data_IF_642930337952
#
_entry.id   IF_642930337952
#
_cell.length_a   1.000
_cell.length_b   1.000
_cell.length_c   1.000
_cell.angle_alpha   90.00
_cell.angle_beta   90.00
_cell.angle_gamma   90.00
#
_symmetry.space_group_name_H-M   'P 1'
#
loop_
_entity.id
_entity.type
_entity.pdbx_description
1 polymer ?
#
# COMPACT_ATOMS: atom_id res chain seq x y z
N UNK A 1 -22.96 1.82 -10.29
CA UNK A 1 -23.75 2.30 -9.81
C UNK A 1 -25.20 0.86 -9.43
N UNK A 2 -25.70 1.51 -8.73
CA UNK A 2 -26.52 0.79 -8.10
C UNK A 2 -27.85 1.71 -7.59
N UNK A 3 -29.20 1.12 -7.91
CA UNK A 3 -30.50 1.67 -6.98
C UNK A 3 -30.50 1.23 -6.13
N UNK A 4 -30.63 2.78 -5.22
CA UNK A 4 -30.99 2.84 -3.99
C UNK A 4 -31.90 2.37 -3.43
N UNK A 5 -32.01 1.59 -2.40
CA UNK A 5 -33.53 0.98 -1.82
C UNK A 5 -34.24 0.58 -2.52
N UNK A 6 -34.75 0.40 -3.80
CA UNK A 6 -36.15 0.35 -4.56
C UNK A 6 -36.79 1.63 -5.09
N UNK A 7 -35.98 2.90 -5.14
CA UNK A 7 -35.98 3.71 -5.48
C UNK A 7 -35.72 3.98 -7.64
N UNK A 8 -36.03 5.31 -7.88
CA UNK A 8 -35.65 5.37 -9.07
C UNK A 8 -34.37 6.44 -8.64
N UNK A 9 -33.50 6.38 -7.86
CA UNK A 9 -32.47 7.44 -7.71
C UNK A 9 -31.38 5.93 -7.84
N UNK A 10 -30.36 6.53 -8.98
CA UNK A 10 -28.90 5.72 -8.60
C UNK A 10 -27.82 6.13 -7.99
N UNK A 11 -26.80 5.82 -7.01
CA UNK A 11 -25.67 6.05 -6.74
C UNK A 11 -24.41 5.49 -7.24
N UNK A 12 -23.35 6.22 -6.93
CA UNK A 12 -22.13 5.78 -7.33
C UNK A 12 -21.90 5.47 -5.88
N UNK A 13 -21.19 3.85 -6.34
CA UNK A 13 -20.45 2.80 -4.93
C UNK A 13 -18.98 2.51 -5.71
N UNK A 14 -17.89 2.11 -4.71
CA UNK A 14 -17.15 1.61 -5.02
C UNK A 14 -17.16 -0.09 -6.10
N UNK A 15 -16.46 0.25 -6.99
CA UNK A 15 -17.06 -1.15 -7.94
C UNK A 15 -17.09 -2.50 -7.19
N UNK A 16 -18.11 -3.19 -7.35
CA UNK A 16 -18.54 -4.60 -6.64
C UNK A 16 -19.10 -4.31 -5.41
N UNK A 17 -18.94 -3.19 -4.65
CA UNK A 17 -19.10 -2.93 -2.94
C UNK A 17 -20.93 -1.96 -3.19
N UNK A 18 -21.68 -2.10 -3.65
CA UNK A 18 -22.85 -0.87 -3.09
C UNK A 18 -23.13 -0.85 -1.56
N UNK A 19 -22.36 -1.83 -0.94
CA UNK A 19 -22.25 -1.06 0.34
C UNK A 19 -21.55 0.31 0.39
N UNK A 20 -20.68 0.43 -0.11
CA UNK A 20 -19.87 1.21 0.09
C UNK A 20 -19.67 2.48 -1.09
N UNK A 21 -20.83 2.94 -0.62
CA UNK A 21 -21.18 4.64 -1.30
C UNK A 21 -20.05 5.57 -1.71
N UNK A 22 -20.10 5.99 -2.73
CA UNK A 22 -19.21 7.44 -3.03
C UNK A 22 -19.24 8.72 -2.21
N UNK A 23 -18.46 9.23 -1.54
CA UNK A 23 -18.79 10.93 -1.44
C UNK A 23 -18.83 12.20 -2.35
N UNK A 24 -19.84 12.41 -2.24
CA UNK A 24 -19.63 13.76 -3.25
C UNK A 24 -18.75 15.07 -2.69
N UNK A 25 -17.52 14.68 -3.37
CA UNK A 25 -16.30 15.84 -3.02
C UNK A 25 -16.40 17.49 -3.60
N UNK A 26 -17.57 17.56 -4.82
CA UNK A 26 -17.53 18.76 -4.63
C UNK A 26 -18.90 19.52 -4.20
N UNK A 27 -19.29 18.94 -3.22
CA UNK A 27 -20.23 19.58 -1.60
C UNK A 27 -18.96 19.89 -1.14
N UNK A 28 -19.51 21.20 -1.08
CA UNK A 28 -18.59 22.02 0.06
C UNK A 28 -18.78 21.71 1.56
N UNK A 29 -20.01 20.86 1.94
CA UNK A 29 -20.37 20.72 3.68
C UNK A 29 -19.96 19.12 3.22
N UNK A 30 -19.43 18.84 2.27
CA UNK A 30 -18.57 17.24 2.27
C UNK A 30 -17.44 17.39 2.63
N UNK A 31 -17.07 18.01 1.92
CA UNK A 31 -15.56 18.89 2.32
C UNK A 31 -14.81 18.82 3.30
N UNK A 32 -16.26 19.97 3.70
CA UNK A 32 -15.91 20.54 5.45
C UNK A 32 -15.47 19.37 6.96
N UNK A 33 -16.85 18.39 6.46
CA UNK A 33 -16.92 17.50 7.54
C UNK A 33 -15.86 16.33 7.15
N UNK A 34 -15.18 16.36 6.24
CA UNK A 34 -13.68 15.42 6.23
C UNK A 34 -13.08 16.19 7.00
N UNK A 35 -12.70 17.15 6.69
CA UNK A 35 -11.35 17.87 7.07
C UNK A 35 -11.15 18.28 8.32
N UNK A 36 -12.64 18.36 8.99
CA UNK A 36 -12.77 18.36 10.39
C UNK A 36 -12.45 17.20 10.81
N UNK A 37 -12.75 16.08 10.66
CA UNK A 37 -12.87 15.02 10.92
C UNK A 37 -11.09 14.34 11.13
N UNK A 38 -10.51 14.66 9.80
CA UNK A 38 -8.84 14.87 9.51
C UNK A 38 -8.35 15.55 10.68
N UNK A 39 -8.86 16.87 10.96
CA UNK A 39 -8.19 17.68 12.28
C UNK A 39 -8.34 17.21 13.48
N UNK A 40 -9.68 16.56 13.70
CA UNK A 40 -10.24 15.85 15.33
C UNK A 40 -8.78 14.65 15.38
N UNK A 41 -8.21 13.65 14.30
CA UNK A 41 -7.31 12.86 14.51
C UNK A 41 -6.08 13.67 14.57
N UNK A 42 -6.26 14.51 13.91
CA UNK A 42 -4.39 15.26 14.36
C UNK A 42 -4.61 15.64 15.68
N UNK A 43 -5.63 16.32 16.10
CA UNK A 43 -5.67 17.11 17.73
C UNK A 43 -5.20 15.96 19.00
N UNK A 44 -6.31 14.30 18.01
CA UNK A 44 -5.77 13.06 18.89
C UNK A 44 -4.16 12.45 19.19
N UNK A 45 -3.02 12.98 18.18
CA UNK A 45 -1.95 12.92 18.02
C UNK A 45 -1.33 12.29 17.24
N UNK A 46 -1.94 11.65 15.80
CA UNK A 46 -1.93 10.38 15.33
C UNK A 46 -0.64 11.26 14.53
N UNK A 47 0.54 10.30 13.61
CA UNK A 47 1.41 11.31 12.89
C UNK A 47 1.00 11.02 11.44
N UNK A 48 -0.07 10.44 10.77
CA UNK A 48 -0.68 10.76 9.43
C UNK A 48 -1.40 10.01 9.40
N UNK A 49 -1.79 9.93 7.87
CA UNK A 49 -3.07 9.71 7.28
C UNK A 49 -2.42 8.44 5.82
N UNK A 50 -3.26 7.13 5.89
CA UNK A 50 -3.33 6.52 4.92
C UNK A 50 -4.96 6.67 4.16
N UNK A 51 -4.64 6.76 2.36
CA UNK A 51 -5.59 7.18 1.56
C UNK A 51 -5.76 6.00 0.92
N UNK A 52 -6.73 4.59 1.21
CA UNK A 52 -7.10 3.96 0.07
C UNK A 52 -8.43 4.92 -0.97
N UNK A 53 -8.09 3.90 -2.46
CA UNK A 53 -9.35 4.23 -2.98
C UNK A 53 -9.50 5.54 -3.50
N UNK A 54 -8.13 6.41 -3.60
CA UNK A 54 -8.19 7.56 -4.12
C UNK A 54 -8.33 8.15 -5.47
N UNK A 55 -8.48 7.03 -6.46
CA UNK A 55 -9.54 7.02 -7.53
C UNK A 55 -10.70 7.28 -7.77
N UNK A 56 -11.41 7.12 -6.55
CA UNK A 56 -13.09 7.04 -6.17
C UNK A 56 -12.94 9.29 -5.98
N UNK A 57 -12.22 9.60 -5.48
CA UNK A 57 -12.08 10.70 -5.14
C UNK A 57 -13.02 12.29 -6.12
N UNK A 58 -12.57 11.63 -7.40
CA UNK A 58 -13.04 12.00 -8.55
C UNK A 58 -13.32 11.69 -9.94
N UNK A 59 -14.21 11.65 -10.53
CA UNK A 59 -14.13 11.13 -12.02
C UNK A 59 -14.49 11.72 -12.74
N UNK A 60 -14.35 11.26 -14.09
CA UNK A 60 -14.50 12.26 -14.89
C UNK A 60 -16.19 12.55 -15.58
N UNK A 61 -16.17 13.25 -16.24
CA UNK A 61 -17.85 13.45 -16.50
C UNK A 61 -18.93 12.53 -17.13
N UNK A 62 -18.27 11.39 -17.62
CA UNK A 62 -18.77 10.35 -18.36
C UNK A 62 -19.17 9.64 -16.77
N UNK A 63 -18.30 9.69 -15.87
CA UNK A 63 -18.28 9.10 -14.73
C UNK A 63 -17.34 7.27 -14.87
N UNK A 64 -16.68 7.25 -15.73
CA UNK A 64 -16.47 6.11 -16.35
C UNK A 64 -14.64 6.04 -15.94
N UNK A 65 -13.76 6.81 -15.67
CA UNK A 65 -12.53 6.93 -15.05
C UNK A 65 -12.41 7.69 -14.34
N UNK A 66 -10.95 7.60 -13.25
CA UNK A 66 -10.64 8.71 -12.33
C UNK A 66 -10.18 9.51 -12.55
N UNK A 67 -10.58 11.03 -12.72
CA UNK A 67 -9.85 12.34 -12.96
C UNK A 67 -8.67 12.56 -11.88
N UNK A 68 -7.87 12.60 -12.42
CA UNK A 68 -6.79 12.92 -11.31
C UNK A 68 -6.05 13.68 -11.01
N UNK A 69 -6.43 14.92 -12.09
CA UNK A 69 -6.49 16.32 -11.78
C UNK A 69 -7.32 17.17 -10.95
N UNK A 70 -8.22 16.81 -10.37
CA UNK A 70 -9.13 16.92 -10.00
C UNK A 70 -9.06 16.10 -8.09
N UNK A 71 -8.75 14.75 -8.51
CA UNK A 71 -8.08 13.72 -7.30
C UNK A 71 -6.41 14.73 -6.71
N UNK A 72 -5.86 15.43 -7.60
CA UNK A 72 -4.58 16.06 -6.94
C UNK A 72 -5.17 17.06 -6.33
N UNK A 73 -5.93 17.86 -6.70
CA UNK A 73 -6.41 18.84 -6.47
C UNK A 73 -7.52 18.99 -4.76
N UNK A 74 -8.23 17.80 -4.86
CA UNK A 74 -8.58 17.18 -3.50
C UNK A 74 -7.88 17.00 -2.62
N UNK A 75 -6.39 16.47 -3.23
CA UNK A 75 -5.86 15.44 -2.12
C UNK A 75 -4.89 16.71 -1.65
N UNK A 76 -4.42 17.68 -2.53
CA UNK A 76 -3.70 19.38 -2.28
C UNK A 76 -4.45 19.81 -0.93
N UNK A 77 -5.94 20.25 -1.03
CA UNK A 77 -7.05 20.50 -0.54
C UNK A 77 -6.73 20.15 0.89
N UNK A 78 -6.61 18.64 0.96
CA UNK A 78 -6.33 18.46 2.80
C UNK A 78 -5.19 18.50 3.11
N UNK A 79 -4.10 18.56 1.98
CA UNK A 79 -2.43 19.23 2.56
C UNK A 79 -2.86 20.14 3.51
N UNK A 80 -2.95 20.77 2.84
CA UNK A 80 -3.15 22.66 2.88
C UNK A 80 -4.47 22.64 4.04
N UNK A 81 -5.53 21.85 4.37
CA UNK A 81 -6.18 22.16 5.36
C UNK A 81 -4.85 21.56 7.11
N UNK A 82 -4.47 20.36 6.42
CA UNK A 82 -4.02 19.79 7.84
C UNK A 82 -2.58 20.37 7.91
N UNK A 83 -2.14 21.08 7.28
CA UNK A 83 -0.97 22.14 7.52
C UNK A 83 -1.42 23.67 8.47
N UNK A 84 -2.60 23.99 7.66
CA UNK A 84 -2.90 25.30 8.33
C UNK A 84 -3.14 24.93 9.68
N UNK A 85 -4.06 23.77 9.87
CA UNK A 85 -4.26 23.65 11.21
C UNK A 85 -3.59 23.11 12.10
N UNK A 86 -2.17 22.24 12.03
CA UNK A 86 -1.24 22.60 12.49
C UNK A 86 -0.59 23.44 12.83
N UNK A 87 -0.71 24.69 11.98
CA UNK A 87 0.08 25.43 12.35
C UNK A 87 -0.49 26.37 14.19
N UNK A 88 -2.00 26.14 13.89
CA UNK A 88 -2.77 27.06 14.48
C UNK A 88 -2.63 26.20 16.32
N UNK A 89 -2.47 24.72 16.01
CA UNK A 89 -2.47 24.16 17.24
C UNK A 89 -0.49 24.12 17.98
N UNK A 90 -0.58 23.98 19.08
CA UNK A 90 0.22 24.19 20.32
C UNK A 90 1.06 23.06 20.63
N UNK A 91 -0.32 22.07 20.45
CA UNK A 91 0.34 20.53 20.51
C UNK A 91 0.68 20.05 19.33
N UNK A 92 0.60 20.59 18.14
CA UNK A 92 0.88 19.32 17.01
C UNK A 92 1.86 20.87 16.10
N UNK A 93 2.20 22.17 16.99
CA UNK A 93 3.05 22.66 15.58
C UNK A 93 4.31 21.96 15.37
N UNK A 94 5.23 21.37 16.11
CA UNK A 94 6.48 20.51 15.68
C UNK A 94 6.36 18.98 15.01
N UNK A 95 4.82 18.59 14.76
CA UNK A 95 4.66 17.52 14.44
C UNK A 95 4.46 17.74 12.60
N UNK A 96 5.44 17.02 12.27
CA UNK A 96 4.75 16.68 10.51
C UNK A 96 3.90 15.72 10.46
N UNK A 97 2.72 15.58 9.11
CA UNK A 97 1.50 14.67 9.67
C UNK A 97 1.91 13.92 8.03
N UNK A 98 2.16 13.12 8.30
CA UNK A 98 2.76 12.14 7.09
C UNK A 98 1.33 11.50 6.28
N UNK A 99 1.31 11.87 4.69
CA UNK A 99 0.40 11.75 4.18
C UNK A 99 0.49 10.68 2.85
N UNK A 100 0.40 9.53 2.99
CA UNK A 100 0.41 8.39 1.68
C UNK A 100 -1.11 7.55 1.44
N UNK A 101 -0.81 7.46 0.42
CA UNK A 101 -2.17 6.58 -0.47
C UNK A 101 -1.38 5.21 -0.67
N UNK A 102 -2.64 4.35 -0.94
CA UNK A 102 -2.60 3.13 -1.79
C UNK A 102 -3.61 3.07 -2.96
N UNK A 103 -3.36 3.77 -4.33
CA UNK A 103 -4.33 3.49 -5.44
C UNK A 103 -4.35 2.16 -5.83
N UNK A 104 -5.32 2.06 -6.96
CA UNK A 104 -5.31 1.12 -7.80
C UNK A 104 -3.55 0.91 -8.39
N UNK A 105 -2.70 -0.03 -9.55
CA UNK A 105 -1.54 0.10 -10.21
C UNK A 105 -1.69 1.67 -10.72
N UNK A 106 -1.06 2.26 -10.95
CA UNK A 106 -0.88 3.68 -11.86
C UNK A 106 0.79 3.87 -12.55
N UNK A 107 0.09 4.11 -13.31
CA UNK A 107 1.63 4.83 -14.12
C UNK A 107 2.27 5.99 -13.90
N UNK A 108 3.63 5.81 -13.92
CA UNK A 108 4.30 7.07 -13.96
C UNK A 108 3.62 8.45 -13.62
N UNK A 109 3.64 8.61 -14.79
CA UNK A 109 3.01 10.27 -14.75
C UNK A 109 1.91 10.65 -13.35
N UNK A 110 1.37 10.01 -13.24
CA UNK A 110 0.55 10.30 -11.91
C UNK A 110 1.39 10.15 -10.82
N UNK A 111 1.99 8.83 -10.85
CA UNK A 111 2.39 8.78 -9.64
C UNK A 111 3.19 10.09 -8.71
N UNK A 112 4.02 10.88 -9.66
CA UNK A 112 4.90 11.67 -10.02
C UNK A 112 3.36 13.35 -9.75
N UNK A 113 2.41 13.33 -10.16
CA UNK A 113 1.27 14.17 -9.82
C UNK A 113 1.24 13.90 -8.98
N UNK A 114 0.97 13.07 -8.17
CA UNK A 114 0.53 12.71 -6.70
C UNK A 114 1.44 12.93 -5.70
N UNK A 115 2.79 13.13 -5.66
CA UNK A 115 3.64 13.08 -4.65
C UNK A 115 4.36 14.50 -4.65
N UNK A 116 4.30 15.57 -6.01
CA UNK A 116 4.72 16.46 -6.52
C UNK A 116 3.85 17.09 -6.16
N UNK A 117 2.38 17.14 -6.95
CA UNK A 117 1.22 18.55 -6.36
C UNK A 117 0.30 18.24 -5.99
N UNK A 118 -0.06 16.93 -5.46
CA UNK A 118 -1.05 16.85 -4.83
C UNK A 118 -0.56 16.73 -2.77
N UNK A 119 0.98 16.38 -2.73
CA UNK A 119 1.67 16.86 -1.98
C UNK A 119 1.34 15.54 -0.97
N UNK A 120 1.13 14.47 -1.25
CA UNK A 120 1.12 13.17 -0.73
C UNK A 120 2.75 13.29 -0.65
N UNK A 121 3.09 12.72 0.77
CA UNK A 121 4.51 12.20 1.25
C UNK A 121 4.65 11.10 0.35
N UNK A 122 4.27 10.20 0.40
CA UNK A 122 4.36 8.70 -0.21
C UNK A 122 2.87 8.37 -0.88
N UNK A 123 2.98 7.45 -1.98
CA UNK A 123 2.34 6.68 -2.68
C UNK A 123 2.92 5.08 -2.68
N UNK A 124 2.02 4.19 -1.92
CA UNK A 124 2.91 2.85 -2.10
C UNK A 124 2.84 2.25 -3.60
N UNK A 125 3.98 1.67 -3.67
CA UNK A 125 4.18 0.67 -5.06
C UNK A 125 3.55 -0.51 -4.55
N UNK A 126 2.43 -0.87 -5.33
CA UNK A 126 1.53 -2.13 -5.45
C UNK A 126 2.02 -2.96 -6.50
N UNK A 127 3.13 -3.01 -7.40
CA UNK A 127 3.33 -3.46 -8.70
C UNK A 127 3.73 -4.93 -7.96
N UNK A 128 4.27 -5.48 -7.16
CA UNK A 128 4.95 -6.46 -6.77
C UNK A 128 3.87 -6.92 -6.03
N UNK A 129 2.66 -6.82 -5.90
CA UNK A 129 1.83 -7.10 -4.40
C UNK A 129 1.21 -8.35 -5.10
N UNK A 130 1.29 -8.78 -6.55
CA UNK A 130 0.86 -9.93 -7.18
C UNK A 130 2.06 -10.89 -7.92
N UNK A 131 2.72 -10.63 -7.70
CA UNK A 131 4.19 -11.60 -7.71
C UNK A 131 3.70 -13.28 -7.39
N UNK A 132 3.72 -14.49 -8.11
CA UNK A 132 3.61 -15.52 -8.09
C UNK A 132 4.35 -16.32 -8.63
N UNK A 133 3.66 -17.88 -8.60
CA UNK A 133 4.54 -18.84 -9.31
C UNK A 133 3.25 -18.36 -10.32
N UNK A 134 4.25 -18.90 -12.43
CA UNK A 134 3.67 -18.85 -13.42
C UNK A 134 3.20 -17.20 -13.33
N UNK A 135 3.43 -16.21 -12.96
CA UNK A 135 3.12 -14.78 -12.96
C UNK A 135 2.52 -14.67 -14.26
N UNK A 136 1.77 -14.21 -14.54
CA UNK A 136 0.38 -13.35 -15.21
C UNK A 136 0.79 -11.84 -15.31
N UNK A 137 1.82 -11.07 -14.58
CA UNK A 137 1.47 -9.58 -14.69
C UNK A 137 2.84 -9.16 -15.17
N UNK A 138 3.41 -10.19 -15.70
CA UNK A 138 4.86 -9.54 -16.34
C UNK A 138 5.47 -10.53 -17.52
N UNK A 139 5.91 -10.28 -18.76
CA UNK A 139 5.87 -10.51 -19.76
C UNK A 139 6.07 -12.19 -20.18
N UNK A 140 5.37 -12.23 -21.25
CA UNK A 140 5.34 -13.84 -21.46
C UNK A 140 6.77 -15.05 -21.79
N UNK A 141 7.99 -13.97 -21.62
CA UNK A 141 9.20 -14.45 -21.57
C UNK A 141 9.74 -14.94 -20.18
N UNK A 142 9.18 -14.05 -19.46
CA UNK A 142 9.24 -14.00 -17.54
C UNK A 142 8.48 -14.77 -17.02
N UNK A 143 8.78 -15.87 -16.76
CA UNK A 143 7.50 -16.97 -16.09
C UNK A 143 7.80 -16.89 -14.84
N UNK A 144 9.10 -16.36 -14.09
CA UNK A 144 9.78 -17.36 -13.05
C UNK A 144 9.25 -15.94 -11.80
N UNK A 145 9.07 -16.70 -11.09
CA UNK A 145 9.28 -15.38 -9.44
C UNK A 145 10.57 -14.21 -9.95
N UNK A 146 11.26 -15.05 -9.93
CA UNK A 146 12.90 -14.01 -9.87
C UNK A 146 12.85 -13.04 -10.92
N UNK A 147 12.39 -13.72 -12.51
CA UNK A 147 12.53 -13.01 -13.57
C UNK A 147 11.48 -11.66 -13.14
N UNK A 148 10.27 -11.71 -12.98
CA UNK A 148 9.02 -10.93 -13.13
C UNK A 148 9.48 -10.14 -11.54
N UNK A 149 10.63 -10.51 -10.70
CA UNK A 149 10.88 -9.39 -9.56
C UNK A 149 11.55 -8.46 -10.16
N UNK A 150 12.57 -9.23 -10.96
CA UNK A 150 13.99 -8.44 -11.37
C UNK A 150 13.14 -7.37 -12.20
N UNK A 151 12.51 -7.91 -13.30
CA UNK A 151 11.83 -6.85 -13.95
C UNK A 151 11.64 -5.46 -13.67
N UNK A 152 10.15 -5.87 -12.61
CA UNK A 152 9.37 -4.94 -12.21
C UNK A 152 10.27 -3.64 -10.97
N UNK A 153 11.32 -5.00 -10.29
CA UNK A 153 12.14 -3.82 -9.20
C UNK A 153 12.98 -3.13 -10.44
N UNK A 154 13.90 -3.56 -11.52
CA UNK A 154 14.47 -2.74 -12.14
C UNK A 154 13.51 -1.75 -13.05
N UNK A 155 12.66 -1.51 -13.23
CA UNK A 155 12.00 -0.15 -14.18
C UNK A 155 11.73 0.58 -12.93
N UNK A 156 11.20 0.45 -11.47
CA UNK A 156 10.54 1.25 -10.62
C UNK A 156 11.79 1.60 -9.89
N UNK A 157 13.21 1.21 -9.90
CA UNK A 157 14.21 1.82 -9.51
C UNK A 157 14.85 2.82 -10.15
N UNK A 158 14.64 2.67 -11.37
CA UNK A 158 14.91 3.68 -12.49
C UNK A 158 14.23 4.79 -12.41
N UNK A 159 12.75 4.44 -12.08
CA UNK A 159 11.81 5.75 -11.96
C UNK A 159 12.34 6.69 -11.00
N UNK A 160 11.97 5.93 -9.93
CA UNK A 160 12.49 6.77 -8.42
C UNK A 160 13.58 7.19 -8.48
N UNK A 161 14.55 7.00 -8.81
CA UNK A 161 16.06 7.38 -8.97
C UNK A 161 15.97 9.05 -9.98
N UNK A 162 15.24 8.87 -10.98
CA UNK A 162 15.21 9.68 -12.13
C UNK A 162 14.08 10.93 -11.84
N UNK A 163 12.74 10.19 -11.06
CA UNK A 163 11.94 11.42 -10.37
C UNK A 163 11.96 12.19 -9.29
N UNK A 164 12.72 11.23 -7.99
CA UNK A 164 13.01 11.79 -7.01
C UNK A 164 11.42 11.13 -6.13
N UNK A 165 10.99 10.80 -6.88
CA UNK A 165 9.51 10.32 -6.01
C UNK A 165 9.88 9.00 -4.75
N UNK A 166 9.48 9.33 -3.29
CA UNK A 166 9.86 8.62 -2.66
C UNK A 166 9.34 7.16 -2.68
N UNK A 167 10.00 5.97 -2.84
CA UNK A 167 9.61 4.36 -2.55
C UNK A 167 9.32 3.48 -1.29
N UNK A 168 7.97 3.59 -2.09
CA UNK A 168 7.33 2.32 -0.54
C UNK A 168 6.98 1.25 -0.94
N UNK A 169 7.18 0.29 -0.84
CA UNK A 169 7.37 -1.17 -0.95
C UNK A 169 6.34 -1.95 -0.31
N UNK A 170 5.54 -2.75 -1.42
CA UNK A 170 4.51 -3.37 -0.84
C UNK A 170 4.44 -4.45 -1.15
N UNK A 171 4.79 -5.86 -0.87
CA UNK A 171 4.76 -6.99 -1.22
C UNK A 171 3.56 -7.85 -0.71
N UNK A 172 2.10 -7.68 -0.17
CA UNK A 172 1.71 -8.18 0.68
C UNK A 172 0.69 -7.34 1.67
N UNK A 173 -0.51 -7.37 1.32
CA UNK A 173 -1.46 -6.83 2.04
C UNK A 173 -3.23 -7.17 1.94
N UNK A 174 -3.82 -6.80 2.93
CA UNK A 174 -4.81 -7.22 3.23
C UNK A 174 -5.80 -6.95 1.96
N UNK A 175 -5.45 -7.26 0.42
CA UNK A 175 -6.42 -7.73 -0.41
C UNK A 175 -5.70 -8.69 -1.40
N UNK A 176 -4.64 -9.02 -1.35
CA UNK A 176 -4.20 -9.84 -2.51
C UNK A 176 -3.66 -11.13 -1.43
N UNK A 177 -3.72 -12.30 -2.29
CA UNK A 177 -2.96 -13.17 -1.14
C UNK A 177 -1.81 -13.45 -0.74
N UNK A 178 -1.88 -14.11 0.41
CA UNK A 178 -0.49 -13.75 1.40
C UNK A 178 0.86 -14.55 0.56
N UNK A 179 1.76 -13.97 0.64
CA UNK A 179 2.96 -13.89 -0.60
C UNK A 179 3.42 -15.54 -0.32
N UNK A 180 4.11 -15.96 0.93
CA UNK A 180 3.58 -17.54 0.49
C UNK A 180 2.41 -18.55 0.10
N UNK A 181 1.42 -18.47 0.26
CA UNK A 181 0.86 -18.23 -0.65
C UNK A 181 0.70 -18.77 -2.16
N UNK A 182 1.17 -17.31 -2.80
CA UNK A 182 1.24 -16.74 -4.25
C UNK A 182 3.08 -17.80 -4.55
N UNK A 183 3.38 -17.86 -4.02
CA UNK A 183 4.72 -18.51 -4.48
C UNK A 183 4.95 -20.00 -4.30
N UNK A 184 3.78 -20.35 -3.40
CA UNK A 184 3.98 -22.05 -2.82
C UNK A 184 5.08 -22.66 -2.47
N UNK A 185 6.15 -21.75 -1.66
CA UNK A 185 7.39 -21.96 -1.18
C UNK A 185 8.01 -21.04 -0.12
N UNK A 186 8.22 -21.49 0.83
CA UNK A 186 8.13 -21.10 2.33
C UNK A 186 9.83 -19.88 1.73
N UNK A 187 10.77 -20.78 1.04
CA UNK A 187 12.03 -19.99 0.83
C UNK A 187 11.62 -18.90 -0.27
N UNK A 188 11.04 -19.04 -1.05
CA UNK A 188 10.38 -17.58 -2.14
C UNK A 188 9.86 -16.93 -1.50
N UNK A 189 8.81 -17.07 -0.34
CA UNK A 189 8.78 -16.25 0.90
C UNK A 189 9.44 -15.41 1.26
N UNK A 190 10.50 -15.99 2.05
CA UNK A 190 11.38 -15.84 2.85
C UNK A 190 12.88 -14.77 1.77
N UNK A 191 12.81 -14.84 0.82
CA UNK A 191 13.62 -14.22 -0.10
C UNK A 191 12.73 -12.97 -0.92
N UNK A 192 11.81 -12.56 -0.90
CA UNK A 192 10.86 -11.47 -1.68
C UNK A 192 10.96 -11.07 -0.15
N UNK A 193 11.12 -11.47 1.28
CA UNK A 193 10.86 -10.98 2.19
C UNK A 193 12.25 -10.01 2.05
N UNK A 194 13.59 -10.78 2.45
CA UNK A 194 14.66 -10.22 2.47
C UNK A 194 15.16 -8.66 0.90
N UNK A 195 14.34 -9.34 -0.32
CA UNK A 195 14.59 -8.19 -1.13
C UNK A 195 13.86 -7.01 -0.65
N UNK A 196 12.62 -6.98 -0.32
CA UNK A 196 11.92 -5.71 0.37
C UNK A 196 12.25 -4.96 1.03
N UNK A 197 13.17 -6.08 2.48
CA UNK A 197 13.78 -5.18 3.36
C UNK A 197 15.41 -4.47 2.65
N UNK A 198 15.61 -4.63 1.63
CA UNK A 198 17.11 -4.43 1.36
C UNK A 198 16.64 -3.44 0.00
N UNK A 199 15.55 -3.02 -0.25
CA UNK A 199 14.94 -2.30 -1.56
C UNK A 199 15.25 -0.89 -0.85
N UNK A 200 15.41 0.29 -1.30
CA UNK A 200 15.91 1.69 -1.29
C UNK A 200 14.48 2.36 -0.65
N UNK A 201 14.19 3.76 0.35
CA UNK A 201 13.10 3.89 1.16
C UNK A 201 12.26 3.06 2.12
N UNK A 202 11.11 2.90 1.95
CA UNK A 202 9.90 2.26 2.99
C UNK A 202 10.03 1.07 2.60
N UNK A 203 10.01 0.29 3.46
CA UNK A 203 9.05 -1.17 3.28
C UNK A 203 7.83 -1.10 4.51
N UNK A 204 6.92 -1.44 3.86
CA UNK A 204 5.25 -1.93 4.52
C UNK A 204 5.11 -3.38 4.48
N UNK A 205 5.46 -3.77 5.73
CA UNK A 205 4.80 -5.44 6.06
C UNK A 205 3.70 -5.42 6.26
N UNK A 206 3.05 -6.54 5.77
CA UNK A 206 2.05 -6.98 6.37
C UNK A 206 1.93 -8.16 7.33
N UNK A 207 1.15 -7.94 8.29
CA UNK A 207 1.30 -9.07 9.68
C UNK A 207 1.10 -10.30 8.95
N UNK A 208 2.02 -11.26 9.85
CA UNK A 208 2.30 -12.56 9.72
C UNK A 208 3.36 -12.77 8.53
N UNK A 209 3.25 -11.83 6.97
CA UNK A 209 4.58 -12.37 6.21
C UNK A 209 6.14 -12.42 6.55
N UNK A 210 6.13 -11.58 8.04
CA UNK A 210 7.37 -12.17 8.63
C UNK A 210 7.85 -13.01 9.16
N UNK A 211 6.64 -14.16 9.18
CA UNK A 211 6.69 -15.57 9.85
C UNK A 211 6.15 -16.41 8.52
N UNK A 212 5.92 -15.49 7.43
CA UNK A 212 5.46 -16.29 6.09
C UNK A 212 3.99 -17.53 6.40
N UNK A 213 3.24 -16.54 6.58
CA UNK A 213 1.89 -16.79 7.01
C UNK A 213 1.52 -17.21 5.38
N UNK A 214 0.43 -18.33 5.60
CA UNK A 214 -0.05 -18.82 4.03
C UNK A 214 -1.68 -17.72 4.61
N UNK A 215 -2.59 -17.65 3.01
CA UNK A 215 -3.83 -17.93 3.37
C UNK A 215 -4.59 -18.83 4.51
N UNK A 216 -5.74 -18.66 4.87
CA UNK A 216 -6.25 -19.44 5.30
C UNK A 216 -7.30 -20.06 4.54
N UNK A 217 -7.56 -21.36 4.54
CA UNK A 217 -8.58 -22.44 4.14
C UNK A 217 -9.97 -22.58 4.93
N UNK A 218 -10.63 -21.80 4.24
CA UNK A 218 -11.85 -21.82 4.72
C UNK A 218 -13.18 -23.13 4.03
N UNK A 219 -13.22 -23.70 5.22
CA UNK A 219 -13.74 -25.52 4.87
C UNK A 219 -14.93 -25.17 4.20
N UNK A 220 -15.41 -25.29 2.96
CA UNK A 220 -17.09 -25.11 1.92
C UNK A 220 -16.53 -23.80 1.00
N UNK A 221 -15.92 -23.21 1.43
CA UNK A 221 -15.93 -21.75 0.48
C UNK A 221 -14.32 -21.63 -0.43
N UNK A 222 -14.46 -22.35 -1.42
CA UNK A 222 -12.99 -21.96 -2.51
C UNK A 222 -13.30 -20.57 -2.93
N UNK A 223 -14.18 -19.33 -2.79
CA UNK A 223 -14.49 -18.21 -3.11
C UNK A 223 -14.76 -17.27 -2.00
N UNK A 224 -13.83 -17.65 -0.76
CA UNK A 224 -13.99 -17.31 0.45
C UNK A 224 -13.35 -16.69 0.11
N UNK A 225 -14.02 -14.91 0.34
CA UNK A 225 -13.86 -13.34 0.23
C UNK A 225 -12.09 -13.10 1.62
N UNK A 226 -11.68 -12.84 1.23
CA UNK A 226 -10.70 -12.36 2.03
C UNK A 226 -9.80 -13.53 3.18
N UNK A 227 -9.36 -14.62 2.23
CA UNK A 227 -8.62 -15.48 2.87
C UNK A 227 -7.16 -15.11 3.41
N UNK A 228 -6.51 -14.09 3.16
CA UNK A 228 -5.43 -13.28 3.55
C UNK A 228 -5.78 -12.36 4.90
N UNK A 229 -6.91 -12.60 5.64
CA UNK A 229 -7.14 -11.71 6.76
C UNK A 229 -7.24 -12.70 7.54
N UNK A 230 -6.65 -13.97 7.70
CA UNK A 230 -6.57 -15.21 8.64
C UNK A 230 -6.12 -14.67 10.14
N UNK A 231 -6.16 -14.69 11.39
CA UNK A 231 -5.38 -14.30 12.73
C UNK A 231 -4.36 -14.82 12.38
N UNK A 232 -3.46 -13.87 13.09
CA UNK A 232 -2.22 -13.74 13.51
C UNK A 232 -1.70 -15.18 14.51
N UNK A 233 -0.47 -15.65 13.54
CA UNK A 233 -0.73 -17.06 13.95
C UNK A 233 0.88 -16.93 15.35
N UNK A 234 0.31 -17.09 16.74
CA UNK A 234 1.32 -17.10 17.68
C UNK A 234 2.02 -18.16 18.06
N UNK A 235 0.78 -19.28 18.25
CA UNK A 235 1.46 -20.78 18.72
C UNK A 235 1.30 -22.09 18.65
N UNK A 236 1.46 -22.10 17.13
CA UNK A 236 1.75 -23.60 16.30
C UNK A 236 3.00 -23.39 16.01
N UNK A 237 3.23 -25.12 15.55
CA UNK A 237 4.72 -25.22 14.85
C UNK A 237 5.24 -24.03 13.88
N UNK A 238 4.00 -23.72 13.17
CA UNK A 238 5.26 -22.73 12.29
C UNK A 238 5.04 -20.94 12.86
N UNK A 239 4.14 -20.76 13.99
CA UNK A 239 4.02 -19.91 14.32
C UNK A 239 4.86 -18.78 14.69
N UNK A 240 4.91 -18.10 15.27
CA UNK A 240 5.90 -16.96 16.12
C UNK A 240 6.72 -17.37 17.38
N UNK A 241 6.02 -17.73 18.19
CA UNK A 241 6.97 -18.12 19.43
C UNK A 241 7.65 -19.60 19.12
N UNK A 242 7.55 -20.40 18.06
CA UNK A 242 8.04 -21.62 17.43
C UNK A 242 9.30 -20.79 16.96
N UNK A 243 9.04 -19.88 15.75
CA UNK A 243 9.99 -19.23 14.81
C UNK A 243 10.79 -18.29 15.99
N UNK A 244 10.23 -17.43 17.07
CA UNK A 244 11.32 -17.18 17.96
C UNK A 244 12.43 -18.00 18.38
N UNK A 245 12.28 -19.54 18.73
CA UNK A 245 13.41 -19.93 19.55
C UNK A 245 14.05 -20.70 18.30
N UNK A 246 14.07 -20.72 17.16
CA UNK A 246 14.11 -21.60 15.79
C UNK A 246 15.22 -20.47 15.29
N UNK A 247 16.44 -20.77 15.06
CA UNK A 247 17.61 -19.99 14.87
C UNK A 247 17.43 -19.84 13.05
N UNK A 248 16.98 -20.34 12.39
CA UNK A 248 17.22 -20.72 10.81
C UNK A 248 15.54 -20.39 10.32
N UNK A 249 14.75 -19.34 11.04
CA UNK A 249 13.33 -19.32 11.08
C UNK A 249 12.97 -17.98 10.13
N UNK A 250 12.29 -17.99 9.39
CA UNK A 250 12.07 -16.67 8.49
C UNK A 250 11.39 -15.60 9.28
N UNK A 251 11.23 -15.59 10.63
CA UNK A 251 10.91 -14.78 11.75
C UNK A 251 12.72 -14.02 11.68
N UNK A 252 13.33 -15.35 12.11
CA UNK A 252 14.69 -14.61 12.59
C UNK A 252 15.44 -14.21 11.51
N UNK A 253 15.32 -14.25 10.08
CA UNK A 253 15.80 -13.54 8.91
C UNK A 253 15.59 -12.12 9.14
N UNK A 254 14.21 -11.88 8.99
CA UNK A 254 13.38 -10.23 9.43
C UNK A 254 13.86 -9.76 10.16
N UNK A 255 13.62 -10.24 11.92
CA UNK A 255 14.44 -9.13 12.85
C UNK A 255 16.15 -9.18 12.38
N UNK A 256 16.87 -10.26 11.42
CA UNK A 256 18.09 -9.65 11.50
C UNK A 256 18.04 -8.55 10.70
N UNK A 257 17.49 -8.80 9.43
CA UNK A 257 17.14 -7.79 8.54
C UNK A 257 16.71 -6.46 8.74
N UNK A 258 15.80 -6.17 9.37
CA UNK A 258 15.33 -5.17 9.67
C UNK A 258 16.31 -4.65 10.72
N UNK A 259 16.79 -5.00 11.38
CA UNK A 259 17.93 -4.42 12.19
C UNK A 259 19.00 -4.00 11.72
N UNK A 260 19.28 -4.53 10.45
CA UNK A 260 20.80 -4.68 9.74
C UNK A 260 20.14 -2.99 8.88
N UNK A 261 18.67 -2.65 8.75
CA UNK A 261 18.55 -2.10 7.94
C UNK A 261 18.60 -0.62 8.44
N UNK A 262 17.77 -0.77 10.25
CA UNK A 262 17.56 0.41 10.80
C UNK A 262 18.96 0.90 11.26
N UNK A 263 20.40 0.58 10.95
CA UNK A 263 21.57 0.83 11.39
C UNK A 263 21.91 1.25 9.90
N UNK A 264 22.16 0.97 8.50
CA UNK A 264 22.58 1.22 7.54
C UNK A 264 21.93 2.63 6.53
N UNK A 265 22.43 3.29 6.62
CA UNK A 265 22.12 4.39 5.48
C UNK A 265 22.21 4.13 4.15
N UNK A 266 23.14 2.92 4.26
CA UNK A 266 23.55 2.79 2.57
C UNK A 266 22.05 1.50 1.92
N UNK A 267 21.65 1.20 2.59
CA UNK A 267 20.22 0.33 2.62
C UNK A 267 19.37 1.08 2.00
N UNK A 268 18.89 2.34 3.39
CA UNK A 268 17.34 3.30 3.33
C UNK A 268 18.05 4.18 2.01
N UNK A 269 18.68 4.61 2.14
CA UNK A 269 18.99 6.27 1.41
C UNK A 269 20.22 5.55 0.70
N UNK A 270 21.06 4.78 0.49
CA UNK A 270 22.48 4.69 -0.40
C UNK A 270 21.82 4.57 -2.22
N UNK A 271 22.86 4.65 -2.82
CA UNK A 271 22.57 4.60 -4.29
C UNK A 271 22.29 2.77 -4.59
N UNK A 272 21.09 2.82 -5.27
CA UNK A 272 21.36 1.15 -5.71
C UNK A 272 21.37 1.33 -7.10
N UNK A 273 22.63 0.25 -7.49
CA UNK A 273 22.58 -0.39 -9.10
C UNK A 273 22.66 -1.52 -9.80
N UNK A 274 21.31 -1.52 -10.39
CA UNK A 274 21.21 -2.79 -10.97
C UNK A 274 22.25 -3.23 -12.10
N UNK A 275 22.86 -4.36 -12.27
CA UNK A 275 23.36 -4.55 -13.26
C UNK A 275 22.56 -5.17 -14.42
N UNK A 276 22.82 -4.68 -15.39
CA UNK A 276 22.24 -4.85 -16.93
C UNK A 276 22.87 -6.33 -17.37
#
# INVERSE_FOLDING_TARGET
>A
MDRYKNSSVFYYHIKDRPDLPILNWRSENVSIAIKDALSFWVEKGIDGFHFGFIEYLARTPDGKNADWTEISRILRSIRDHINFYKNGSINTKEKDIFLMASPEPLKEDRKRLLQTDAGLDSIVTTELDNIALSNKICYASENSVAGCTNEIISDLLVFHSSTGVYPVWEFGNPYTDRIASRVHNKIHSELLMMIQLLLPGTSMIYYGDEIGSTNVVQVGDENAQQRQRGEMVWDNENGFHSQFHERTSQLKTFQKLAKLRSVSNAIISGETYISK
#
